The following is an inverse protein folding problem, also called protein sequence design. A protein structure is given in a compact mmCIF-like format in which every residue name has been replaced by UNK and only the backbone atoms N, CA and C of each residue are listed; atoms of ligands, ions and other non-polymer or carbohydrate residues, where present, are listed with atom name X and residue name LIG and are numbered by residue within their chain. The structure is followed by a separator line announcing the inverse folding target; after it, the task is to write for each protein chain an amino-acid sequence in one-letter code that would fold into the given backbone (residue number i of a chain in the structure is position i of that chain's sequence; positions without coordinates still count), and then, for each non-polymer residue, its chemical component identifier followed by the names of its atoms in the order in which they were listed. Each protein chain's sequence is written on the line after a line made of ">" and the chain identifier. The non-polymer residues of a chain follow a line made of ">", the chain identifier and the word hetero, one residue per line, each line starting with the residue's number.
data_IF_113427183370
#
_entry.id   IF_113427183370
#
_cell.length_a   1.000
_cell.length_b   1.000
_cell.length_c   1.000
_cell.angle_alpha   90.00
_cell.angle_beta   90.00
_cell.angle_gamma   90.00
#
_symmetry.space_group_name_H-M   'P 1'
#
loop_
_entity.id
_entity.type
_entity.pdbx_description
1 polymer ?
#
# COMPACT_ATOMS: atom_id res chain seq x y z
N UNK A 1 39.59 -9.14 4.51
CA UNK A 1 38.61 -8.96 4.77
C UNK A 1 37.33 -9.17 3.80
N UNK A 2 37.80 -9.06 2.08
CA UNK A 2 36.43 -9.68 1.25
C UNK A 2 35.56 -11.32 1.58
N UNK A 3 36.58 -12.19 2.10
CA UNK A 3 36.62 -13.37 1.62
C UNK A 3 35.26 -13.53 2.62
N UNK A 4 35.55 -13.01 4.33
CA UNK A 4 34.31 -12.81 5.08
C UNK A 4 33.29 -12.38 4.74
N UNK A 5 33.03 -11.19 3.81
CA UNK A 5 31.87 -10.31 3.68
C UNK A 5 31.13 -11.64 2.65
N UNK A 6 31.42 -12.41 1.23
CA UNK A 6 31.04 -12.61 0.51
C UNK A 6 30.45 -14.38 1.73
N UNK A 7 30.89 -14.80 2.48
CA UNK A 7 30.29 -15.83 3.20
C UNK A 7 29.24 -15.25 4.02
N UNK A 8 29.13 -13.99 4.77
CA UNK A 8 28.17 -13.70 5.47
C UNK A 8 26.90 -13.38 4.25
N UNK A 9 27.37 -12.92 3.08
CA UNK A 9 26.50 -13.02 2.05
C UNK A 9 25.82 -14.47 1.89
N UNK A 10 26.39 -15.11 2.14
CA UNK A 10 26.04 -16.67 1.61
C UNK A 10 25.18 -17.22 2.41
N UNK A 11 25.96 -17.02 3.67
CA UNK A 11 25.11 -17.44 4.99
C UNK A 11 23.81 -16.69 5.02
N UNK A 12 23.54 -15.49 5.08
CA UNK A 12 21.90 -14.79 4.84
C UNK A 12 21.10 -15.24 3.59
N UNK A 13 21.96 -15.73 2.80
CA UNK A 13 21.32 -16.47 1.43
C UNK A 13 20.35 -17.81 2.23
N UNK A 14 21.64 -18.75 2.17
CA UNK A 14 20.90 -19.81 3.13
C UNK A 14 19.85 -19.57 4.22
N UNK A 15 20.07 -19.01 5.66
CA UNK A 15 18.87 -18.54 6.44
C UNK A 15 17.42 -18.53 5.69
N UNK A 16 17.76 -17.67 4.73
CA UNK A 16 16.63 -16.84 3.73
C UNK A 16 16.06 -17.98 3.59
N UNK A 17 16.66 -19.58 2.87
CA UNK A 17 16.42 -20.24 2.31
C UNK A 17 15.22 -21.17 3.32
N UNK A 18 16.16 -21.06 4.48
CA UNK A 18 15.60 -22.36 5.57
C UNK A 18 14.14 -21.59 6.12
N UNK A 19 14.12 -20.58 6.08
CA UNK A 19 12.68 -20.05 6.35
C UNK A 19 11.80 -20.19 5.80
N UNK A 20 12.18 -19.73 4.03
CA UNK A 20 10.87 -19.92 3.49
C UNK A 20 10.87 -21.16 3.38
N UNK A 21 11.42 -22.52 3.26
CA UNK A 21 10.97 -23.77 3.83
C UNK A 21 10.14 -24.07 4.64
N UNK A 22 10.42 -24.02 5.70
CA UNK A 22 9.80 -23.99 7.65
C UNK A 22 8.76 -23.45 6.80
N UNK A 23 8.59 -21.92 6.21
CA UNK A 23 7.22 -21.78 6.16
C UNK A 23 6.48 -22.31 5.39
N UNK A 24 6.57 -23.23 4.20
CA UNK A 24 5.83 -23.63 3.27
C UNK A 24 5.87 -25.00 4.24
N UNK A 25 6.33 -25.58 5.02
CA UNK A 25 6.08 -26.74 5.70
C UNK A 25 5.28 -25.89 6.94
N UNK A 26 4.95 -25.63 7.26
CA UNK A 26 3.99 -24.73 8.43
C UNK A 26 2.77 -24.69 7.74
N UNK A 27 2.73 -23.98 6.76
CA UNK A 27 1.31 -23.93 5.86
C UNK A 27 1.06 -25.09 5.23
N UNK A 28 1.65 -26.02 4.91
CA UNK A 28 1.24 -27.34 4.69
C UNK A 28 0.21 -27.96 5.87
N UNK A 29 -0.71 -28.38 5.31
CA UNK A 29 -1.66 -29.23 6.66
C UNK A 29 -0.92 -30.74 7.13
N UNK A 30 -1.24 -30.40 8.77
CA UNK A 30 -0.38 -31.79 9.59
C UNK A 30 -1.06 -32.94 8.32
N UNK A 31 0.21 -34.04 8.49
CA UNK A 31 0.42 -34.78 7.49
C UNK A 31 -0.82 -36.40 8.38
N UNK A 32 -1.47 -35.79 8.96
CA UNK A 32 -2.60 -36.75 9.75
C UNK A 32 -4.11 -36.52 8.83
N UNK A 33 -3.90 -34.73 8.40
CA UNK A 33 -5.39 -34.80 7.97
C UNK A 33 -5.35 -34.63 6.41
N UNK A 34 -4.01 -34.88 6.35
CA UNK A 34 -3.57 -35.71 4.63
C UNK A 34 -4.19 -36.85 4.34
N UNK A 35 -3.45 -37.87 5.34
CA UNK A 35 -4.01 -39.02 5.57
C UNK A 35 -5.38 -39.18 5.46
N UNK A 36 -6.32 -38.35 6.33
CA UNK A 36 -7.30 -38.92 6.65
C UNK A 36 -8.05 -38.49 4.97
N UNK A 37 -8.15 -37.22 4.61
CA UNK A 37 -8.22 -36.89 3.32
C UNK A 37 -8.44 -37.59 2.35
N UNK A 38 -7.16 -38.79 2.38
CA UNK A 38 -6.79 -39.33 1.32
C UNK A 38 -7.55 -40.70 1.62
N UNK A 39 -7.84 -41.11 2.71
CA UNK A 39 -8.55 -42.17 2.90
C UNK A 39 -9.96 -41.88 3.12
N UNK A 40 -10.49 -40.88 3.15
CA UNK A 40 -12.01 -40.81 2.69
C UNK A 40 -11.99 -40.92 1.01
N UNK A 41 -11.26 -40.48 0.17
CA UNK A 41 -11.08 -40.45 -1.14
C UNK A 41 -11.15 -42.01 -1.61
N UNK A 42 -10.24 -42.91 -0.79
CA UNK A 42 -10.08 -44.32 -0.89
C UNK A 42 -11.38 -44.68 -0.74
N UNK A 43 -11.84 -44.71 0.16
CA UNK A 43 -13.33 -45.29 0.21
C UNK A 43 -14.09 -44.47 -0.50
N UNK A 44 -13.98 -43.52 -0.74
CA UNK A 44 -15.16 -42.68 -1.99
C UNK A 44 -14.66 -43.79 -3.51
N UNK A 45 -13.75 -43.91 -3.99
CA UNK A 45 -13.13 -44.86 -4.85
C UNK A 45 -13.70 -46.47 -4.90
N UNK A 46 -13.65 -46.87 -3.47
CA UNK A 46 -14.14 -48.72 -3.21
C UNK A 46 -15.60 -48.83 -3.67
N UNK A 47 -16.58 -47.64 -3.73
CA UNK A 47 -17.49 -47.73 -3.84
C UNK A 47 -17.84 -48.48 -5.72
N UNK A 48 -18.62 -49.22 -6.32
CA UNK A 48 -18.21 -49.38 -7.60
C UNK A 48 -19.10 -48.46 -8.50
N UNK A 49 -18.17 -48.12 -9.84
CA UNK A 49 -18.49 -47.81 -10.92
C UNK A 49 -19.79 -48.01 -11.65
N UNK A 50 -21.18 -47.35 -11.75
CA UNK A 50 -21.73 -47.65 -13.13
C UNK A 50 -22.28 -46.71 -13.60
N UNK A 51 -21.38 -46.54 -14.80
CA UNK A 51 -21.81 -46.26 -16.10
C UNK A 51 -20.79 -44.63 -16.78
N UNK A 52 -20.92 -45.21 -17.89
CA UNK A 52 -19.71 -44.70 -19.31
C UNK A 52 -19.63 -43.36 -18.96
N UNK A 53 -18.56 -43.43 -19.68
CA UNK A 53 -18.07 -43.40 -21.13
C UNK A 53 -18.33 -42.23 -22.11
N UNK A 54 -17.70 -41.66 -23.11
CA UNK A 54 -17.82 -40.61 -23.76
C UNK A 54 -17.72 -39.04 -23.26
N UNK A 55 -16.44 -37.91 -23.89
CA UNK A 55 -15.98 -37.86 -25.29
C UNK A 55 -14.79 -37.39 -25.12
N UNK A 56 -13.95 -37.81 -26.09
CA UNK A 56 -12.92 -37.59 -25.95
C UNK A 56 -12.33 -36.08 -26.77
N UNK A 57 -11.41 -35.13 -26.52
CA UNK A 57 -10.81 -34.59 -27.25
C UNK A 57 -10.94 -33.66 -28.45
N UNK A 58 -10.27 -32.74 -28.49
CA UNK A 58 -9.71 -31.33 -29.50
C UNK A 58 -10.07 -30.17 -29.18
N UNK A 59 -9.12 -28.92 -29.15
CA UNK A 59 -7.62 -28.47 -29.72
C UNK A 59 -7.41 -27.27 -29.67
N UNK A 60 -6.29 -27.13 -29.82
CA UNK A 60 -6.19 -25.51 -30.45
C UNK A 60 -5.66 -24.26 -29.41
N UNK A 61 -5.05 -23.91 -30.01
CA UNK A 61 -4.19 -22.17 -29.42
C UNK A 61 -4.60 -20.57 -29.33
N UNK A 62 -4.33 -19.56 -28.60
CA UNK A 62 -3.70 -18.62 -29.40
C UNK A 62 -4.20 -17.21 -28.27
N UNK A 63 -3.32 -16.45 -28.23
CA UNK A 63 -3.24 -15.35 -28.22
C UNK A 63 -4.07 -14.22 -28.26
N UNK A 64 -4.47 -13.25 -27.08
CA UNK A 64 -3.63 -12.03 -26.26
C UNK A 64 -3.91 -10.54 -26.87
N UNK A 65 -4.40 -9.89 -25.55
CA UNK A 65 -4.21 -8.41 -25.84
C UNK A 65 -5.29 -7.66 -26.13
N UNK A 66 -5.73 -6.57 -25.42
CA UNK A 66 -5.64 -5.41 -24.69
C UNK A 66 -6.96 -4.53 -24.63
N UNK A 67 -5.96 -4.21 -23.51
CA UNK A 67 -6.73 -2.14 -23.22
C UNK A 67 -7.92 -1.63 -23.60
N UNK A 68 -8.43 -0.90 -22.21
CA UNK A 68 -8.95 0.46 -22.20
C UNK A 68 -9.45 0.97 -21.36
N UNK A 69 -8.35 1.52 -20.18
CA UNK A 69 -8.49 3.09 -20.02
C UNK A 69 -9.51 3.75 -19.78
N UNK A 70 -8.93 4.66 -18.75
CA UNK A 70 -9.70 5.92 -18.36
C UNK A 70 -11.38 6.12 -17.73
N UNK A 71 -11.60 6.86 -16.67
CA UNK A 71 -11.17 8.01 -15.96
C UNK A 71 -11.82 8.70 -14.97
N UNK A 72 -11.32 8.83 -13.71
CA UNK A 72 -11.67 10.61 -13.03
C UNK A 72 -12.88 10.53 -12.85
N UNK A 73 -13.53 10.56 -11.36
CA UNK A 73 -13.72 11.80 -10.50
C UNK A 73 -13.60 11.86 -8.50
N UNK A 74 -13.03 12.12 -8.01
CA UNK A 74 -13.60 13.15 -7.08
C UNK A 74 -15.14 12.94 -6.42
N UNK A 75 -14.47 12.85 -4.82
CA UNK A 75 -15.75 13.74 -4.10
C UNK A 75 -16.70 12.74 -3.06
N UNK A 76 -15.86 12.53 -1.60
CA UNK A 76 -16.66 12.52 -1.07
C UNK A 76 -17.46 13.88 -0.81
N UNK A 77 -18.85 14.55 -0.47
CA UNK A 77 -19.16 15.29 1.02
C UNK A 77 -20.43 14.78 1.68
N UNK A 78 -20.56 14.34 2.93
CA UNK A 78 -21.72 14.33 3.81
C UNK A 78 -22.85 14.87 3.51
N UNK A 79 -24.21 14.26 2.94
CA UNK A 79 -25.19 15.19 3.04
C UNK A 79 -26.24 13.76 3.86
N UNK A 80 -26.36 14.62 5.01
CA UNK A 80 -27.75 13.13 5.48
C UNK A 80 -29.12 13.21 4.82
N UNK A 81 -29.36 12.22 4.92
CA UNK A 81 -31.18 11.89 5.40
C UNK A 81 -32.16 11.70 4.45
N UNK A 82 -32.81 11.25 4.56
CA UNK A 82 -34.86 10.90 4.05
C UNK A 82 -34.14 9.61 2.93
N UNK A 83 -35.02 8.59 2.96
CA UNK A 83 -35.58 7.59 2.13
C UNK A 83 -36.61 8.02 0.89
N UNK A 84 -35.91 7.79 -0.09
CA UNK A 84 -37.05 7.31 -1.13
C UNK A 84 -37.14 6.05 -1.71
N UNK A 85 -38.18 4.85 -1.27
CA UNK A 85 -38.37 3.78 -1.41
C UNK A 85 -38.36 3.88 -3.02
N UNK A 86 -37.45 2.94 -3.98
CA UNK A 86 -38.11 3.13 -5.66
C UNK A 86 -38.43 1.80 -5.54
N UNK A 87 -39.23 0.78 -5.47
CA UNK A 87 -39.77 -0.29 -5.53
C UNK A 87 -39.72 -0.80 -7.06
N UNK A 88 -37.95 -1.22 -7.55
CA UNK A 88 -37.68 -2.19 -8.65
C UNK A 88 -38.11 -3.50 -8.81
N UNK A 89 -38.79 -4.21 -9.56
CA UNK A 89 -39.36 -5.14 -10.03
C UNK A 89 -38.31 -6.80 -9.78
N UNK A 90 -38.47 -7.52 -9.18
CA UNK A 90 -37.35 -8.44 -8.42
C UNK A 90 -36.75 -9.38 -9.75
N UNK A 91 -35.66 -9.43 -9.74
CA UNK A 91 -34.81 -10.42 -10.16
C UNK A 91 -34.34 -11.41 -9.02
N UNK A 92 -34.76 -12.63 -9.03
CA UNK A 92 -34.54 -13.62 -8.56
C UNK A 92 -33.60 -14.49 -8.25
N UNK A 93 -32.47 -13.80 -8.94
CA UNK A 93 -31.32 -13.95 -8.85
C UNK A 93 -30.23 -14.38 -7.23
N UNK A 94 -30.15 -15.70 -7.17
CA UNK A 94 -28.91 -15.64 -5.88
C UNK A 94 -28.71 -14.54 -4.65
N UNK A 95 -29.48 -15.31 -3.66
CA UNK A 95 -29.51 -14.96 -2.20
C UNK A 95 -27.99 -13.97 -2.72
N UNK A 96 -27.57 -12.56 -2.09
CA UNK A 96 -26.25 -12.20 -1.71
C UNK A 96 -25.94 -12.42 -0.65
N UNK A 97 -25.16 -13.41 -0.14
CA UNK A 97 -24.97 -13.55 1.31
C UNK A 97 -24.46 -12.68 2.33
N UNK A 98 -25.08 -11.41 2.45
CA UNK A 98 -24.78 -10.98 4.32
C UNK A 98 -23.97 -9.45 3.41
N UNK A 99 -24.22 -8.21 3.74
CA UNK A 99 -23.13 -7.17 4.05
C UNK A 99 -22.03 -7.56 5.32
N UNK A 100 -20.90 -8.07 5.49
CA UNK A 100 -20.22 -7.92 6.10
C UNK A 100 -19.12 -6.35 6.20
N UNK A 101 -19.32 -6.34 7.53
CA UNK A 101 -18.30 -5.15 8.23
C UNK A 101 -17.05 -5.64 8.99
N UNK A 102 -16.07 -5.71 8.00
CA UNK A 102 -14.86 -5.79 9.00
C UNK A 102 -14.30 -4.65 9.71
N UNK A 103 -14.81 -5.28 11.09
CA UNK A 103 -14.25 -4.01 12.32
C UNK A 103 -12.56 -3.81 12.56
N UNK A 104 -11.60 -3.47 12.11
CA UNK A 104 -10.33 -3.28 12.87
C UNK A 104 -10.41 -3.47 14.22
N UNK A 105 -10.45 -4.55 15.51
CA UNK A 105 -9.75 -3.71 16.74
C UNK A 105 -8.64 -3.10 16.69
N UNK A 106 -8.42 -1.92 17.02
CA UNK A 106 -7.09 -1.47 17.50
C UNK A 106 -6.32 -2.15 18.23
N UNK A 107 -5.45 -2.48 18.15
CA UNK A 107 -4.27 -2.65 19.07
C UNK A 107 -3.65 -1.26 19.67
N UNK A 108 -4.20 -1.25 20.37
CA UNK A 108 -4.39 0.39 21.27
C UNK A 108 -2.80 1.34 21.99
N UNK A 109 -1.64 0.28 21.45
CA UNK A 109 -0.60 1.01 22.69
C UNK A 109 0.53 0.75 21.85
N UNK A 110 1.09 -0.51 21.53
CA UNK A 110 2.16 -0.82 20.62
C UNK A 110 2.39 -0.56 19.69
N UNK A 111 1.49 -0.15 18.64
CA UNK A 111 1.66 -0.05 17.59
C UNK A 111 1.30 1.71 17.25
N UNK A 112 0.48 1.98 17.77
CA UNK A 112 0.81 3.55 18.28
C UNK A 112 2.13 4.08 18.41
N UNK A 113 2.57 3.66 19.68
CA UNK A 113 4.28 4.11 19.63
C UNK A 113 5.07 4.07 18.76
N UNK A 114 5.38 2.66 17.92
CA UNK A 114 5.93 2.79 16.92
C UNK A 114 5.35 3.35 15.66
N UNK A 115 3.92 3.55 15.51
CA UNK A 115 4.03 4.36 14.39
C UNK A 115 3.67 6.10 14.90
N UNK A 116 3.87 6.46 15.62
CA UNK A 116 4.30 7.73 16.16
C UNK A 116 5.44 7.74 15.78
N UNK A 117 6.66 7.21 16.32
CA UNK A 117 7.96 7.40 16.45
C UNK A 117 8.55 7.64 14.77
N UNK A 118 7.54 6.54 13.84
CA UNK A 118 7.73 6.44 12.18
C UNK A 118 7.36 7.57 11.75
N UNK A 119 6.07 8.26 12.06
CA UNK A 119 5.64 9.64 11.80
C UNK A 119 6.31 10.83 12.14
N UNK A 120 6.95 10.57 13.05
CA UNK A 120 8.13 12.18 13.51
C UNK A 120 9.50 11.96 12.91
N UNK A 121 9.66 10.68 12.93
CA UNK A 121 10.90 10.38 12.07
C UNK A 121 11.13 10.80 10.56
N UNK A 122 10.18 10.50 9.46
CA UNK A 122 9.84 10.49 8.88
C UNK A 122 9.01 12.80 8.46
N UNK A 123 8.75 13.03 9.43
CA UNK A 123 8.76 14.64 9.29
C UNK A 123 9.71 15.09 10.35
N UNK A 124 11.04 14.84 10.77
CA UNK A 124 12.04 15.31 11.11
C UNK A 124 13.15 15.05 9.48
N UNK A 125 13.05 14.08 9.11
CA UNK A 125 13.44 14.09 7.97
C UNK A 125 13.21 14.93 6.47
N UNK A 126 11.99 14.89 6.20
CA UNK A 126 10.99 15.33 5.13
C UNK A 126 10.82 16.64 5.22
N UNK A 127 9.99 17.20 6.44
CA UNK A 127 9.53 18.47 6.97
C UNK A 127 10.06 19.08 7.99
N UNK A 128 11.89 19.24 8.19
CA UNK A 128 12.44 19.38 9.23
C UNK A 128 13.02 20.92 8.70
N UNK A 129 13.51 21.76 9.53
CA UNK A 129 13.99 22.75 10.08
C UNK A 129 14.92 23.35 8.66
N UNK A 130 15.42 22.43 8.40
CA UNK A 130 16.34 22.35 7.41
C UNK A 130 15.77 21.81 5.86
N UNK A 131 15.00 20.92 5.29
CA UNK A 131 14.15 20.71 4.68
C UNK A 131 13.27 21.69 3.73
N UNK A 132 13.57 21.33 2.53
CA UNK A 132 12.79 22.50 1.57
C UNK A 132 11.12 22.34 0.82
N UNK A 133 11.34 21.28 2.25
CA UNK A 133 9.62 20.37 1.80
C UNK A 133 8.84 20.93 2.44
N UNK A 134 6.86 21.37 2.18
CA UNK A 134 6.48 21.88 2.60
C UNK A 134 5.25 20.74 3.09
N UNK A 135 4.47 20.21 3.82
CA UNK A 135 3.49 19.61 4.95
C UNK A 135 2.93 19.45 3.88
N UNK A 136 1.47 18.63 3.39
CA UNK A 136 0.62 18.52 2.33
C UNK A 136 -0.46 19.35 3.01
N UNK A 137 -1.03 19.50 4.23
CA UNK A 137 -1.80 19.64 4.70
C UNK A 137 -1.38 21.21 4.38
N UNK A 138 -0.03 22.01 4.93
CA UNK A 138 0.27 23.33 5.39
C UNK A 138 -0.24 23.84 3.39
N UNK A 139 0.38 23.13 2.47
CA UNK A 139 0.46 23.43 1.22
C UNK A 139 -0.79 23.65 0.67
N UNK A 140 -1.78 22.82 0.86
CA UNK A 140 -3.22 22.51 0.70
C UNK A 140 -4.08 23.75 1.12
N UNK A 141 -3.25 24.48 2.20
CA UNK A 141 -4.34 25.03 4.03
C UNK A 141 -4.67 26.43 2.58
N UNK A 142 -5.73 26.82 3.47
CA UNK A 142 -6.69 28.12 2.61
C UNK A 142 -5.37 28.93 2.96
N UNK A 143 -4.79 29.44 3.96
CA UNK A 143 -3.67 30.64 4.13
C UNK A 143 -2.87 30.52 3.05
N UNK A 144 -2.27 29.33 2.69
CA UNK A 144 -1.28 29.76 1.31
C UNK A 144 -2.17 29.65 0.10
N UNK A 145 -3.02 29.43 0.13
CA UNK A 145 -4.26 29.38 -1.21
C UNK A 145 -4.66 31.08 -1.06
N UNK A 146 -4.81 31.69 -0.06
CA UNK A 146 -5.37 32.91 -0.04
C UNK A 146 -3.80 34.21 -0.29
N UNK A 147 -2.69 33.33 0.36
CA UNK A 147 -1.58 34.30 0.39
C UNK A 147 -0.90 34.62 -0.81
N UNK A 148 -0.68 36.09 -1.54
CA UNK A 148 0.01 36.53 -2.49
C UNK A 148 1.04 35.98 -3.20
N UNK A 149 2.27 35.23 -2.02
CA UNK A 149 3.11 34.43 -2.65
C UNK A 149 2.59 33.12 -2.21
N UNK A 150 2.63 32.15 -3.02
CA UNK A 150 2.25 30.99 -2.92
C UNK A 150 3.35 30.36 -2.22
N UNK A 151 3.31 29.38 -1.25
CA UNK A 151 4.36 28.88 -0.85
C UNK A 151 4.26 27.66 -1.95
N UNK A 152 5.65 27.05 -2.33
CA UNK A 152 5.68 25.73 -2.97
C UNK A 152 5.82 24.34 -2.51
N UNK A 153 5.44 23.26 -2.96
CA UNK A 153 5.75 21.78 -2.35
C UNK A 153 6.80 21.41 -1.87
N UNK A 154 8.18 22.19 -2.74
CA UNK A 154 9.24 21.75 -2.26
C UNK A 154 10.06 22.94 -2.86
N UNK A 155 10.97 23.36 -2.23
CA UNK A 155 11.60 24.95 -2.61
C UNK A 155 13.26 24.52 -2.93
N UNK A 156 13.84 24.80 -3.74
CA UNK A 156 15.46 23.90 -4.46
C UNK A 156 15.95 24.94 -4.05
N UNK A 157 15.76 25.84 -3.97
CA UNK A 157 16.64 27.05 -3.41
C UNK A 157 16.38 28.13 -2.50
N UNK A 158 16.64 28.29 -1.40
CA UNK A 158 16.05 29.23 -0.13
C UNK A 158 16.60 30.65 -0.67
N UNK A 159 15.23 31.01 -1.10
CA UNK A 159 15.35 32.77 -1.21
C UNK A 159 15.80 33.52 -0.24
N UNK A 160 16.15 33.24 0.57
CA UNK A 160 16.77 33.77 1.45
C UNK A 160 18.42 33.77 1.65
N UNK A 161 19.02 33.13 0.83
CA UNK A 161 20.32 32.23 0.76
C UNK A 161 21.17 33.69 -0.29
N UNK A 162 20.79 34.80 -0.55
CA UNK A 162 21.21 35.80 -1.11
C UNK A 162 20.73 37.08 -0.27
N UNK A 163 19.95 37.14 0.66
CA UNK A 163 19.81 38.53 1.62
C UNK A 163 20.69 38.84 2.52
N UNK A 164 21.86 37.83 3.41
CA UNK A 164 22.16 38.08 3.82
C UNK A 164 23.67 38.98 2.79
N UNK A 165 24.23 38.53 2.11
CA UNK A 165 25.12 39.10 1.12
C UNK A 165 24.44 40.78 0.63
N UNK A 166 23.13 40.48 0.04
CA UNK A 166 22.52 41.70 -0.18
C UNK A 166 23.31 43.56 0.96
N UNK A 167 22.99 42.44 2.06
CA UNK A 167 22.56 43.22 2.82
C UNK A 167 24.09 43.63 3.61
N UNK A 168 25.00 43.12 3.39
CA UNK A 168 26.64 43.16 3.38
C UNK A 168 26.97 44.30 2.21
N UNK A 169 26.43 43.97 1.46
CA UNK A 169 26.96 44.96 -0.08
C UNK A 169 26.29 46.38 0.23
N UNK A 170 25.17 46.23 0.79
CA UNK A 170 24.38 47.73 1.39
C UNK A 170 24.78 48.21 1.78
N UNK A 171 25.28 47.75 3.43
CA UNK A 171 26.14 48.65 4.25
C UNK A 171 27.04 48.96 3.59
N UNK A 172 28.07 48.20 2.91
CA UNK A 172 29.24 48.38 2.52
C UNK A 172 29.51 49.73 1.06
N UNK A 173 28.26 49.99 0.42
CA UNK A 173 27.94 50.43 -0.08
C UNK A 173 27.94 52.28 0.61
N UNK A 174 26.87 52.36 1.55
CA UNK A 174 26.75 53.16 2.42
C UNK A 174 27.92 53.96 3.08
N UNK A 175 28.42 53.06 3.47
CA UNK A 175 29.94 53.18 4.09
C UNK A 175 31.11 53.68 3.17
N UNK A 176 30.58 54.00 1.65
CA UNK A 176 31.84 54.35 1.18
C UNK A 176 31.40 55.93 -0.18
N UNK A 177 29.80 56.58 0.74
CA UNK A 177 29.80 57.37 -0.53
C UNK A 177 29.37 58.27 0.94
N UNK A 178 29.69 57.80 2.49
CA UNK A 178 30.30 58.89 3.22
C UNK A 178 31.35 59.42 3.30
#
# INVERSE_FOLDING_TARGET
>A
ASRRHRELLKEKRRRHQELFAEQKKRKLLPEAVLQELQELQDLATAAPPERAAEQAAADDQGEEEEAAEQKQDQAQEQGQDKSHVKKGKGSKGARSKGNYMAVCLKDQSSTGLHQQLAKDFLNAQLYGPHTNRVQANEFFSLANKKDPVKKAAVQFVDKSWGQEKREKAAKFKKRWLA
#
